data_IF_365561299044
#
_entry.id   IF_365561299044
#
_cell.length_a   1.000
_cell.length_b   1.000
_cell.length_c   1.000
_cell.angle_alpha   90.00
_cell.angle_beta   90.00
_cell.angle_gamma   90.00
#
_symmetry.space_group_name_H-M   'P 1'
#
loop_
_entity.id
_entity.type
_entity.pdbx_description
1 polymer ?
#
# COMPACT_ATOMS: atom_id res chain seq x y z
N UNK A 1 -39.05 -13.63 21.90
CA UNK A 1 -38.20 -14.84 21.30
C UNK A 1 -38.55 -15.30 19.58
N UNK A 2 -37.65 -14.35 18.93
CA UNK A 2 -36.06 -13.96 19.26
C UNK A 2 -36.19 -12.89 17.32
N UNK A 3 -35.01 -12.24 17.98
CA UNK A 3 -35.05 -10.82 16.98
C UNK A 3 -33.90 -11.22 15.73
N UNK A 4 -34.32 -11.25 14.52
CA UNK A 4 -33.41 -9.98 13.44
C UNK A 4 -32.89 -11.10 12.64
N UNK A 5 -33.28 -11.67 11.35
CA UNK A 5 -32.59 -11.55 10.25
C UNK A 5 -31.49 -10.69 10.19
N UNK A 6 -30.06 -11.13 10.53
CA UNK A 6 -28.79 -10.40 9.39
C UNK A 6 -28.34 -10.61 8.70
N UNK A 7 -29.03 -9.75 7.83
CA UNK A 7 -28.45 -9.07 6.31
C UNK A 7 -27.11 -9.36 5.95
N UNK A 8 -26.92 -10.02 4.39
CA UNK A 8 -25.41 -10.38 4.49
C UNK A 8 -24.93 -8.66 4.71
N UNK A 9 -23.51 -9.54 5.86
CA UNK A 9 -22.77 -7.96 6.25
C UNK A 9 -22.10 -8.16 5.37
N UNK A 10 -21.93 -6.80 4.21
CA UNK A 10 -21.31 -6.64 3.47
C UNK A 10 -19.71 -5.58 4.33
N UNK A 11 -18.74 -7.05 3.78
CA UNK A 11 -17.30 -6.79 4.76
C UNK A 11 -16.68 -5.39 3.80
N UNK A 12 -16.14 -4.84 4.73
CA UNK A 12 -15.71 -3.80 4.06
C UNK A 12 -15.00 -4.26 3.01
N UNK A 13 -15.34 -3.67 1.87
CA UNK A 13 -14.75 -3.81 0.59
C UNK A 13 -13.51 -3.50 0.15
N UNK A 14 -12.47 -5.00 0.22
CA UNK A 14 -11.53 -4.96 0.43
C UNK A 14 -10.21 -4.24 -0.47
N UNK A 15 -9.64 -3.02 -0.21
CA UNK A 15 -9.20 -1.91 -1.33
C UNK A 15 -7.82 -3.12 -1.31
N UNK A 16 -7.57 -3.11 -2.72
CA UNK A 16 -6.67 -3.85 -3.10
C UNK A 16 -5.42 -2.54 -3.75
N UNK A 17 -4.79 -2.43 -3.47
CA UNK A 17 -3.43 -1.43 -4.07
C UNK A 17 -2.04 -2.34 -4.42
N UNK A 18 -2.47 -2.30 -6.35
CA UNK A 18 -1.08 -2.24 -6.83
C UNK A 18 -0.56 -1.14 -7.55
N UNK A 19 1.30 -1.52 -6.96
CA UNK A 19 2.02 -0.79 -6.92
C UNK A 19 3.11 -1.67 -8.07
N UNK A 20 3.77 -1.19 -9.09
CA UNK A 20 4.79 -1.16 -10.23
C UNK A 20 5.70 -0.64 -10.41
N UNK A 21 6.92 -0.79 -10.23
CA UNK A 21 8.31 -0.19 -10.62
C UNK A 21 9.02 -0.74 -11.45
N UNK A 22 9.95 -0.10 -12.44
CA UNK A 22 11.30 -0.91 -12.92
C UNK A 22 12.40 -1.58 -11.98
N UNK A 23 12.10 -2.16 -11.29
CA UNK A 23 13.04 -3.20 -10.32
C UNK A 23 14.80 -3.38 -11.33
N UNK A 24 14.71 -3.26 -12.70
CA UNK A 24 15.99 -3.29 -13.09
C UNK A 24 16.69 -1.59 -13.09
N UNK A 25 16.60 -0.95 -12.87
CA UNK A 25 16.70 0.39 -12.03
C UNK A 25 16.43 1.10 -10.77
N UNK A 26 16.00 0.60 -10.57
CA UNK A 26 15.48 0.87 -8.52
C UNK A 26 15.25 -0.78 -7.98
N UNK A 27 16.48 -1.27 -7.78
CA UNK A 27 16.19 -2.38 -7.16
C UNK A 27 15.08 -2.53 -5.88
N UNK A 28 14.76 -1.71 -5.05
CA UNK A 28 14.03 -1.42 -4.16
C UNK A 28 13.35 -0.11 -3.75
N UNK A 29 12.26 -0.65 -3.28
CA UNK A 29 10.85 0.08 -3.04
C UNK A 29 10.67 0.18 -1.53
N UNK A 30 10.76 1.36 -0.78
CA UNK A 30 10.57 1.27 0.53
C UNK A 30 8.86 2.39 0.35
N UNK A 31 7.90 1.40 1.38
CA UNK A 31 6.79 1.69 1.78
C UNK A 31 6.04 2.63 2.76
N UNK A 32 6.16 3.76 2.99
CA UNK A 32 5.65 4.27 4.66
C UNK A 32 4.48 4.90 4.30
N UNK A 33 3.91 4.89 5.73
CA UNK A 33 2.72 5.23 6.44
C UNK A 33 3.22 7.37 6.64
N UNK A 34 2.24 7.95 5.34
CA UNK A 34 2.46 9.13 5.78
C UNK A 34 2.48 9.81 6.83
N UNK A 35 1.35 9.34 7.90
CA UNK A 35 0.20 10.23 8.70
C UNK A 35 1.47 10.13 9.88
N UNK A 36 2.04 9.08 9.83
CA UNK A 36 2.95 8.03 11.12
C UNK A 36 4.65 8.29 10.67
N UNK A 37 4.95 8.52 9.09
CA UNK A 37 6.33 8.42 8.82
C UNK A 37 6.62 6.75 9.29
N UNK A 38 6.12 5.71 9.50
CA UNK A 38 6.47 4.35 9.48
C UNK A 38 6.35 3.28 8.38
N UNK A 39 7.38 3.00 8.19
CA UNK A 39 8.14 2.46 7.39
C UNK A 39 7.16 1.00 7.17
N UNK A 40 6.32 0.72 6.47
CA UNK A 40 5.48 -0.38 6.60
C UNK A 40 5.72 -1.67 5.49
N UNK A 41 7.07 -1.30 4.44
CA UNK A 41 7.31 -2.45 3.63
C UNK A 41 8.63 -1.92 3.56
N UNK A 42 9.08 -2.88 2.64
CA UNK A 42 10.67 -2.84 1.40
C UNK A 42 10.24 -3.85 0.51
N UNK A 43 10.13 -3.43 -0.34
CA UNK A 43 9.87 -4.21 -1.43
C UNK A 43 11.11 -4.67 -2.59
N UNK A 44 11.08 -5.61 -3.46
CA UNK A 44 12.02 -5.87 -4.76
C UNK A 44 11.33 -7.01 -5.50
N UNK A 45 11.94 -6.59 -6.44
CA UNK A 45 10.72 -7.59 -7.97
C UNK A 45 10.19 -6.75 -8.99
N UNK A 46 9.67 -5.65 -8.24
CA UNK A 46 9.37 -4.79 -9.72
C UNK A 46 7.69 -4.50 -9.27
N UNK A 47 6.83 -5.74 -8.48
CA UNK A 47 5.93 -5.28 -8.14
C UNK A 47 5.41 -5.83 -6.75
N UNK A 48 4.07 -4.89 -5.88
CA UNK A 48 3.57 -5.58 -4.96
C UNK A 48 2.49 -5.36 -4.81
N UNK A 49 1.69 -6.07 -4.55
CA UNK A 49 -0.04 -5.75 -3.97
C UNK A 49 -0.19 -5.67 -2.47
N UNK A 50 -0.87 -5.02 -1.75
CA UNK A 50 -1.52 -4.87 -0.74
C UNK A 50 -2.63 -4.70 -0.86
N UNK A 51 -3.17 -5.64 0.33
CA UNK A 51 -4.43 -5.78 0.54
C UNK A 51 -5.21 -5.21 1.96
N UNK A 52 -5.65 -4.24 1.89
CA UNK A 52 -6.46 -3.81 2.99
C UNK A 52 -5.18 -2.89 3.58
N UNK A 53 -4.44 -2.22 3.28
CA UNK A 53 -3.51 -1.25 4.08
C UNK A 53 -3.72 -0.92 5.69
N UNK A 54 -5.41 -0.12 5.35
CA UNK A 54 -5.82 0.59 6.84
C UNK A 54 -4.92 1.65 6.84
N UNK A 55 -4.80 2.16 5.62
CA UNK A 55 -4.00 3.56 5.88
C UNK A 55 -4.90 4.53 4.86
N UNK A 56 -5.00 5.68 5.06
CA UNK A 56 -5.32 6.53 4.09
C UNK A 56 -4.24 7.13 3.16
N UNK A 57 -3.33 6.65 3.42
CA UNK A 57 -2.55 7.18 1.91
C UNK A 57 -0.98 6.47 2.07
N UNK A 58 0.14 6.48 0.96
CA UNK A 58 0.98 5.48 1.46
C UNK A 58 2.24 6.33 0.40
N UNK A 59 3.39 6.62 0.85
CA UNK A 59 4.47 7.11 0.36
C UNK A 59 5.47 6.21 0.05
N UNK A 60 5.36 6.13 -1.19
CA UNK A 60 6.28 5.05 -2.00
C UNK A 60 7.31 6.05 -2.50
N UNK A 61 9.37 5.00 -1.80
CA UNK A 61 10.14 5.87 -2.39
C UNK A 61 10.90 4.54 -3.01
N UNK A 62 11.36 5.30 -4.41
CA UNK A 62 12.54 4.26 -4.70
C UNK A 62 14.01 4.89 -5.28
N UNK A 63 14.72 3.74 -4.92
CA UNK A 63 16.49 4.57 -5.21
C UNK A 63 17.03 3.31 -5.93
N UNK A 64 17.91 4.32 -6.98
CA UNK A 64 19.16 3.57 -7.83
C UNK A 64 20.51 3.22 -6.57
N UNK A 65 20.36 4.59 -5.21
CA UNK A 65 21.56 3.92 -4.43
C UNK A 65 22.36 5.57 -4.86
N UNK A 66 21.79 6.60 -5.54
CA UNK A 66 22.43 7.61 -5.86
C UNK A 66 20.95 8.60 -6.03
N UNK A 67 20.27 8.47 -6.56
CA UNK A 67 18.98 9.33 -6.51
C UNK A 67 17.48 8.89 -5.71
N UNK A 68 17.28 9.35 -5.56
CA UNK A 68 15.88 9.08 -4.60
C UNK A 68 14.49 9.92 -4.87
N UNK A 69 13.41 9.25 -5.65
CA UNK A 69 12.33 9.42 -5.88
C UNK A 69 11.29 9.51 -5.17
N UNK A 70 10.22 10.30 -4.30
CA UNK A 70 8.83 10.22 -3.80
C UNK A 70 8.07 10.34 -4.36
N UNK A 71 7.08 9.52 -4.03
CA UNK A 71 5.80 10.21 -4.75
C UNK A 71 4.42 9.67 -3.60
N UNK A 72 3.62 10.80 -3.26
CA UNK A 72 2.59 10.20 -2.62
C UNK A 72 1.34 9.94 -3.19
N UNK A 73 0.91 8.75 -2.45
CA UNK A 73 -0.44 7.90 -3.30
C UNK A 73 -1.51 8.10 -2.20
N UNK A 74 -3.06 8.82 -2.20
CA UNK A 74 -3.79 8.72 -1.52
C UNK A 74 -4.66 7.22 -1.84
N UNK A 75 -4.64 6.72 -0.73
CA UNK A 75 -5.85 5.58 -0.79
C UNK A 75 -7.15 5.95 -0.49
N UNK A 76 -8.04 5.64 -1.00
CA UNK A 76 -9.70 5.67 -1.38
C UNK A 76 -10.30 4.73 -0.35
#
# INVERSE_FOLDING_TARGET
AGPGARGPTDGPASSLVRIRWNAEHYPLLTLRDPATGRVVGRIRGGDVQLRDPGLSGLEVEISDGVRVTRESVRLR
#
